data_IF_893452875037
#
_entry.id   IF_893452875037
#
_cell.length_a   1.000
_cell.length_b   1.000
_cell.length_c   1.000
_cell.angle_alpha   90.00
_cell.angle_beta   90.00
_cell.angle_gamma   90.00
#
_symmetry.space_group_name_H-M   'P 1'
#
loop_
_entity.id
_entity.type
_entity.pdbx_description
1 polymer ?
#
# COMPACT_ATOMS: atom_id res chain seq x y z
N UNK A 1 -12.96 -9.97 -11.28
CA UNK A 1 -11.88 -9.62 -10.96
C UNK A 1 -12.41 -9.04 -9.28
N UNK A 2 -10.88 -8.33 -8.30
CA UNK A 2 -11.29 -8.72 -7.15
C UNK A 2 -10.13 -7.25 -7.40
N UNK A 3 -10.16 -6.71 -5.64
CA UNK A 3 -10.01 -5.32 -5.23
C UNK A 3 -8.09 -5.84 -4.94
N UNK A 4 -7.25 -4.83 -5.10
CA UNK A 4 -6.71 -4.49 -5.07
C UNK A 4 -5.82 -3.56 -3.76
N UNK A 5 -5.35 -4.39 -2.44
CA UNK A 5 -4.64 -3.79 -1.52
C UNK A 5 -3.33 -3.33 -1.39
N UNK A 6 -2.88 -2.17 -1.41
CA UNK A 6 -1.82 -1.77 -1.04
C UNK A 6 -1.00 -0.86 0.38
N UNK A 7 -0.28 -1.42 0.68
CA UNK A 7 0.39 -1.04 1.62
C UNK A 7 1.51 -0.56 1.64
N UNK A 8 1.11 0.58 2.35
CA UNK A 8 2.76 1.19 2.65
C UNK A 8 3.16 1.28 4.46
N UNK A 9 4.03 0.79 4.25
CA UNK A 9 4.73 -0.11 5.61
C UNK A 9 5.42 0.92 6.72
N UNK A 10 5.23 1.43 7.43
CA UNK A 10 5.51 1.79 8.78
C UNK A 10 5.97 1.05 9.81
N UNK A 11 6.91 1.64 10.59
CA UNK A 11 7.14 0.83 12.11
C UNK A 11 5.91 1.28 13.08
N UNK A 12 5.67 2.42 13.27
CA UNK A 12 4.60 2.60 14.09
C UNK A 12 3.14 2.64 13.47
N UNK A 13 2.74 3.25 12.01
CA UNK A 13 1.73 2.96 11.48
C UNK A 13 2.31 3.08 10.16
N UNK A 14 0.74 2.49 9.32
CA UNK A 14 1.27 1.74 8.40
C UNK A 14 -0.14 2.18 7.23
N UNK A 15 -0.11 3.07 6.00
CA UNK A 15 -1.11 3.37 5.37
C UNK A 15 -1.36 2.21 4.22
N UNK A 16 -2.79 1.96 4.08
CA UNK A 16 -3.42 1.26 3.14
C UNK A 16 -4.29 2.39 1.95
N UNK A 17 -4.45 1.29 1.30
CA UNK A 17 -4.83 2.11 0.06
C UNK A 17 -6.28 1.21 -0.85
N UNK A 18 -6.69 1.33 -1.26
CA UNK A 18 -7.11 0.07 -2.01
C UNK A 18 -8.31 0.48 -3.43
N UNK A 19 -8.16 -0.43 -4.48
CA UNK A 19 -9.01 -0.11 -6.03
C UNK A 19 -10.49 -0.58 -6.01
N UNK A 20 -10.94 0.14 -6.52
CA UNK A 20 -12.18 -0.84 -7.02
C UNK A 20 -12.38 -2.45 -7.52
N UNK A 21 -13.04 -3.19 -7.54
CA UNK A 21 -13.30 -4.30 -7.88
C UNK A 21 -12.98 -4.43 -9.40
N UNK A 22 -13.08 -3.52 -10.20
CA UNK A 22 -12.54 -3.99 -11.83
C UNK A 22 -11.42 -2.92 -12.04
N UNK A 23 -10.70 -2.33 -10.78
CA UNK A 23 -9.19 -2.15 -10.56
C UNK A 23 -8.99 -1.36 -11.48
N UNK A 24 -9.86 -0.41 -11.91
CA UNK A 24 -9.91 1.61 -12.56
C UNK A 24 -9.17 2.62 -11.83
N UNK A 25 -9.79 2.49 -10.55
CA UNK A 25 -9.48 3.37 -9.61
C UNK A 25 -9.03 3.28 -7.86
N UNK A 26 -8.04 3.90 -7.83
CA UNK A 26 -6.89 3.58 -6.71
C UNK A 26 -7.66 4.62 -5.73
N UNK A 27 -8.02 4.46 -4.44
CA UNK A 27 -8.67 5.15 -3.14
C UNK A 27 -7.56 5.22 -2.11
N UNK A 28 -7.59 6.00 -1.04
CA UNK A 28 -6.83 6.14 0.38
C UNK A 28 -8.02 5.05 1.12
N UNK A 29 -7.61 3.88 1.31
CA UNK A 29 -8.58 3.31 2.68
C UNK A 29 -8.29 3.65 4.15
N UNK A 30 -7.00 3.39 4.70
CA UNK A 30 -6.72 3.55 6.31
C UNK A 30 -5.51 3.95 6.63
N UNK A 31 -5.01 4.45 7.92
CA UNK A 31 -4.31 4.27 8.61
C UNK A 31 -3.93 4.12 9.33
N UNK A 32 -3.48 2.26 9.98
CA UNK A 32 -3.58 1.78 11.08
C UNK A 32 -2.11 1.28 11.72
N UNK A 33 -2.58 1.18 13.06
CA UNK A 33 -1.43 0.97 14.15
C UNK A 33 -0.74 -0.34 13.71
N UNK A 34 0.86 -0.11 12.99
CA UNK A 34 1.05 -1.48 12.40
C UNK A 34 0.95 -2.39 13.10
N UNK A 35 0.80 -2.58 14.72
CA UNK A 35 0.45 -3.71 15.30
C UNK A 35 -0.84 -4.33 15.16
N UNK A 36 -1.86 -3.86 14.26
CA UNK A 36 -2.74 -3.89 14.17
C UNK A 36 -2.74 -4.27 12.78
N UNK A 37 -2.43 -4.50 11.91
CA UNK A 37 -2.11 -4.48 10.51
C UNK A 37 -2.58 -5.65 10.08
N UNK A 38 -1.99 -6.55 10.46
CA UNK A 38 -2.43 -8.20 10.05
C UNK A 38 -3.63 -8.39 10.04
N UNK A 39 -4.26 -7.86 11.11
CA UNK A 39 -5.53 -8.29 12.01
C UNK A 39 -6.88 -7.47 10.71
N UNK A 40 -5.78 -5.84 11.18
CA UNK A 40 -7.14 -5.40 10.17
C UNK A 40 -7.08 -5.76 8.44
N UNK A 41 -5.85 -6.83 7.99
CA UNK A 41 -6.11 -6.94 6.49
C UNK A 41 -6.93 -8.42 6.67
N UNK A 42 -6.90 -9.00 7.20
CA UNK A 42 -7.62 -10.64 7.59
C UNK A 42 -9.10 -9.78 7.93
N UNK A 43 -9.68 -9.06 8.43
CA UNK A 43 -10.90 -8.59 8.77
C UNK A 43 -10.68 -7.98 7.16
N UNK A 44 -10.61 -7.05 6.62
CA UNK A 44 -11.01 -6.39 5.47
C UNK A 44 -11.21 -7.78 4.19
N UNK A 45 -10.24 -8.64 3.96
CA UNK A 45 -10.08 -9.59 3.20
C UNK A 45 -11.49 -10.70 3.74
N UNK A 46 -12.01 -10.78 4.69
CA UNK A 46 -13.24 -11.42 5.00
C UNK A 46 -14.27 -11.12 4.67
N UNK A 47 -14.67 -9.53 4.37
CA UNK A 47 -15.67 -8.90 3.76
C UNK A 47 -15.29 -8.70 2.62
N UNK A 48 -14.40 -8.04 1.92
CA UNK A 48 -14.07 -7.38 0.55
C UNK A 48 -13.53 -8.67 -0.14
N UNK A 49 -13.68 -8.72 -1.22
CA UNK A 49 -12.79 -9.61 -2.46
C UNK A 49 -11.71 -9.05 -3.14
N UNK A 50 -10.75 -9.05 -2.16
CA UNK A 50 -9.32 -8.90 -2.36
C UNK A 50 -8.72 -9.84 -2.97
N UNK A 51 -7.86 -10.26 -4.49
CA UNK A 51 -7.19 -10.77 -4.96
C UNK A 51 -5.42 -10.74 -4.97
N UNK A 52 -5.26 -9.15 -4.69
CA UNK A 52 -3.89 -8.84 -4.49
C UNK A 52 -3.72 -7.97 -3.70
N UNK A 53 -2.44 -8.26 -2.79
CA UNK A 53 -1.37 -7.99 -1.67
C UNK A 53 -0.13 -7.26 -2.31
N UNK A 54 -0.23 -5.39 -2.47
CA UNK A 54 1.10 -4.90 -2.91
C UNK A 54 1.30 -4.38 -1.66
N UNK A 55 2.60 -4.88 -1.39
CA UNK A 55 3.31 -4.02 0.05
C UNK A 55 4.71 -3.29 -0.45
N UNK A 56 4.68 -2.34 -0.50
CA UNK A 56 5.76 -1.17 -1.13
C UNK A 56 6.89 -1.24 -0.43
N UNK A 57 8.46 -1.43 -1.17
CA UNK A 57 9.64 -1.47 -1.01
C UNK A 57 10.36 -0.20 -0.99
N UNK A 58 10.60 0.24 -0.17
CA UNK A 58 11.69 1.13 0.41
C UNK A 58 12.99 0.85 -1.38
N UNK A 59 12.81 2.33 -1.72
CA UNK A 59 13.67 2.40 -2.94
C UNK A 59 15.14 2.98 -2.43
N UNK A 60 15.37 3.09 -1.96
CA UNK A 60 17.29 3.16 -1.12
C UNK A 60 17.09 2.74 0.20
N UNK A 61 18.05 1.63 0.09
CA UNK A 61 18.45 1.05 1.21
C UNK A 61 19.54 2.02 2.22
N UNK A 62 19.46 2.93 2.49
CA UNK A 62 20.12 3.49 3.56
C UNK A 62 19.71 2.87 4.82
N UNK A 63 20.14 3.35 6.11
CA UNK A 63 20.51 2.89 7.29
C UNK A 63 18.41 2.77 7.67
N UNK A 64 17.79 3.76 7.43
CA UNK A 64 16.66 3.59 8.54
C UNK A 64 15.60 2.58 7.37
N UNK A 65 15.80 3.04 5.84
CA UNK A 65 14.77 2.09 5.05
C UNK A 65 15.36 0.68 4.93
N UNK A 66 16.81 0.56 5.12
CA UNK A 66 17.13 -0.92 5.36
C UNK A 66 16.65 -1.57 6.59
N UNK A 67 16.16 -1.02 7.51
CA UNK A 67 15.75 -1.54 8.75
C UNK A 67 14.11 -1.57 8.54
N UNK A 68 13.59 -0.66 7.95
CA UNK A 68 12.47 -1.11 7.52
C UNK A 68 12.14 -2.17 6.83
N UNK A 69 12.70 -2.81 6.02
CA UNK A 69 13.21 -3.98 4.78
C UNK A 69 13.02 -5.29 6.13
N UNK A 70 13.66 -5.26 7.35
CA UNK A 70 13.68 -6.16 8.39
C UNK A 70 12.64 -6.97 8.76
N UNK A 71 11.63 -5.82 8.78
CA UNK A 71 10.06 -6.00 8.96
C UNK A 71 9.49 -6.25 7.94
N UNK A 72 9.79 -6.21 6.77
CA UNK A 72 8.78 -5.99 5.43
C UNK A 72 8.87 -7.36 4.85
N UNK A 73 9.71 -8.01 4.92
CA UNK A 73 10.30 -9.46 4.55
C UNK A 73 9.76 -10.39 5.33
N UNK A 74 9.74 -9.93 6.54
CA UNK A 74 8.88 -11.06 7.50
C UNK A 74 7.41 -11.08 6.84
N UNK A 75 6.75 -9.71 6.80
CA UNK A 75 5.46 -9.22 6.75
C UNK A 75 4.82 -10.03 5.54
N UNK A 76 5.63 -10.37 4.43
CA UNK A 76 5.20 -10.39 3.32
C UNK A 76 5.02 -12.29 3.16
N UNK A 77 6.20 -12.52 3.91
CA UNK A 77 6.47 -14.47 4.04
C UNK A 77 4.76 -14.89 4.87
N UNK A 78 4.34 -13.77 6.08
CA UNK A 78 2.65 -14.12 6.81
C UNK A 78 1.90 -13.71 5.60
N UNK A 79 1.92 -12.75 5.15
CA UNK A 79 0.85 -12.33 4.25
C UNK A 79 0.44 -13.70 3.58
N UNK A 80 1.60 -14.22 3.02
CA UNK A 80 1.46 -15.31 2.03
C UNK A 80 1.22 -17.00 2.72
N UNK A 81 1.43 -17.35 3.72
CA UNK A 81 1.11 -17.83 4.38
C UNK A 81 -0.46 -17.67 4.78
N UNK A 82 -0.80 -16.74 5.36
CA UNK A 82 -1.48 -16.73 6.34
C UNK A 82 -3.26 -16.41 4.71
N UNK A 83 -2.82 -15.85 3.57
CA UNK A 83 -3.74 -15.79 2.33
C UNK A 83 -3.01 -16.94 1.22
N UNK A 84 -2.92 -17.39 1.15
CA UNK A 84 -2.59 -18.48 -0.35
C UNK A 84 -3.28 -18.50 -1.27
N UNK A 85 -4.27 -18.18 -1.49
CA UNK A 85 -5.06 -17.52 -2.35
C UNK A 85 -5.03 -16.48 -3.11
N UNK A 86 -4.14 -15.99 -2.41
CA UNK A 86 -4.26 -13.83 -3.16
C UNK A 86 -2.73 -14.26 -3.20
N UNK A 87 -2.07 -13.11 -4.54
CA UNK A 87 -1.18 -12.92 -4.75
C UNK A 87 -0.60 -11.50 -4.29
N UNK A 88 0.71 -11.95 -3.26
CA UNK A 88 1.52 -10.84 -2.24
C UNK A 88 2.44 -10.87 -3.50
N UNK A 89 3.00 -9.28 -3.83
CA UNK A 89 4.05 -9.00 -4.66
C UNK A 89 4.41 -7.54 -3.80
N UNK A 90 5.68 -7.71 -3.68
CA UNK A 90 6.92 -6.34 -3.60
C UNK A 90 6.36 -5.53 -4.76
N UNK A 91 6.35 -4.35 -4.52
CA UNK A 91 6.40 -3.28 -5.30
C UNK A 91 7.59 -2.58 -4.92
N UNK A 92 8.94 -1.76 -6.06
CA UNK A 92 9.48 -1.34 -5.36
C UNK A 92 9.38 0.67 -5.98
N UNK A 93 9.43 0.90 -5.03
CA UNK A 93 8.82 2.38 -4.76
C UNK A 93 9.85 3.71 -5.68
N UNK A 94 10.59 3.01 -6.10
CA UNK A 94 11.71 3.45 -7.41
C UNK A 94 10.87 3.78 -8.70
N UNK A 95 9.94 2.73 -8.89
CA UNK A 95 9.19 2.60 -9.71
C UNK A 95 7.70 4.07 -9.53
N UNK A 96 7.56 4.47 -8.40
CA UNK A 96 6.36 5.35 -8.46
C UNK A 96 6.15 6.27 -9.60
N UNK A 97 5.15 6.67 -9.59
CA UNK A 97 5.22 7.13 -10.81
C UNK A 97 4.48 8.32 -10.91
N UNK A 98 5.47 9.64 -12.10
CA UNK A 98 4.90 10.84 -11.87
C UNK A 98 3.50 11.28 -12.03
N UNK A 99 3.29 10.61 -12.85
CA UNK A 99 1.74 10.98 -13.17
C UNK A 99 1.19 10.82 -11.74
N UNK A 100 0.69 9.65 -11.22
CA UNK A 100 0.56 9.31 -9.98
C UNK A 100 0.40 10.48 -9.14
N UNK A 101 1.94 10.73 -8.59
CA UNK A 101 1.70 11.72 -7.46
C UNK A 101 1.38 12.79 -7.87
N UNK A 102 1.45 13.61 -9.24
CA UNK A 102 0.97 14.75 -9.58
C UNK A 102 -0.88 14.21 -9.71
N UNK A 103 -1.62 13.34 -10.14
CA UNK A 103 -2.40 13.36 -9.77
C UNK A 103 -2.75 13.27 -8.27
N UNK A 104 -2.57 12.75 -7.41
CA UNK A 104 -2.90 12.58 -5.95
C UNK A 104 -2.96 14.20 -5.40
N UNK A 105 -1.91 15.25 -6.18
CA UNK A 105 -1.45 16.26 -5.22
C UNK A 105 -2.77 17.26 -6.35
N UNK A 106 -2.91 16.89 -6.93
CA UNK A 106 -4.22 17.85 -8.12
C UNK A 106 -5.75 17.43 -7.16
N UNK A 107 -5.33 16.31 -6.81
CA UNK A 107 -6.53 16.44 -5.66
C UNK A 107 -7.06 16.80 -4.41
N UNK A 108 -6.19 17.51 -4.33
CA UNK A 108 -6.22 18.36 -2.99
C UNK A 108 -5.71 17.75 -1.30
N UNK A 109 -5.81 16.07 -2.13
CA UNK A 109 -5.01 15.28 -0.54
C UNK A 109 -4.12 15.86 -0.16
N UNK A 110 -2.70 15.99 -1.03
CA UNK A 110 -1.47 16.14 -0.47
C UNK A 110 -1.58 17.63 0.59
N UNK A 111 -1.87 18.68 0.17
CA UNK A 111 -2.37 19.49 1.16
C UNK A 111 -3.01 19.59 2.50
N UNK A 112 -3.80 18.99 2.83
CA UNK A 112 -4.21 18.08 4.03
C UNK A 112 -3.18 17.16 4.40
N UNK A 113 -2.36 16.33 3.91
CA UNK A 113 -1.84 15.52 4.56
C UNK A 113 -0.40 16.16 4.85
N UNK A 114 -0.15 17.46 4.76
CA UNK A 114 1.00 18.00 5.50
C UNK A 114 0.73 18.54 6.83
N UNK A 115 -0.87 18.07 7.05
CA UNK A 115 -1.40 18.91 8.59
C UNK A 115 -1.82 17.28 9.41
N UNK A 116 -1.39 16.13 9.08
CA UNK A 116 -1.85 15.15 9.24
C UNK A 116 -1.35 13.65 8.83
N UNK A 117 -0.66 13.00 9.82
CA UNK A 117 0.64 12.14 9.62
C UNK A 117 0.27 10.92 8.71
N UNK A 118 -1.35 10.86 9.44
CA UNK A 118 -2.75 9.35 9.23
C UNK A 118 -2.58 9.36 7.47
N UNK A 119 -3.16 10.80 6.97
CA UNK A 119 -3.17 10.89 5.66
C UNK A 119 -2.10 10.88 5.05
N UNK A 120 -1.01 11.51 5.62
CA UNK A 120 0.51 11.22 4.53
C UNK A 120 0.57 9.43 4.32
N UNK A 121 0.41 8.81 5.38
CA UNK A 121 0.51 7.39 5.10
C UNK A 121 -0.59 6.97 4.16
N UNK A 122 -2.29 7.48 3.90
CA UNK A 122 -2.64 7.13 3.36
C UNK A 122 -2.37 7.23 1.19
N UNK A 123 -2.49 8.92 1.30
CA UNK A 123 -1.71 9.43 0.48
C UNK A 123 -0.83 8.16 -0.20
N UNK A 124 1.00 8.19 0.55
CA UNK A 124 1.78 7.40 0.12
C UNK A 124 1.24 6.21 -0.29
N UNK A 125 0.07 5.15 0.19
CA UNK A 125 -0.28 3.77 -0.10
C UNK A 125 -0.57 4.05 -1.79
N UNK A 126 -1.70 5.24 -1.59
CA UNK A 126 -2.40 5.78 -3.22
C UNK A 126 -1.42 5.57 -3.88
N UNK A 127 -0.57 6.17 -4.27
CA UNK A 127 0.32 6.39 -5.41
C UNK A 127 1.57 5.21 -5.33
N UNK A 128 1.01 4.09 -4.62
CA UNK A 128 1.75 2.93 -4.49
C UNK A 128 1.30 1.97 -5.27
N UNK A 129 0.06 1.71 -4.91
CA UNK A 129 -1.05 1.39 -5.69
C UNK A 129 -1.50 1.81 -6.76
N UNK A 130 -1.81 2.99 -7.36
CA UNK A 130 -1.63 3.91 -8.77
C UNK A 130 -0.79 3.36 -9.61
N UNK A 131 0.46 3.25 -9.19
CA UNK A 131 1.53 2.90 -10.21
C UNK A 131 1.78 1.43 -10.16
N UNK A 132 1.52 1.25 -9.29
CA UNK A 132 1.33 -0.75 -9.42
C UNK A 132 0.59 -0.97 -10.35
N UNK A 133 -0.66 -0.40 -10.69
CA UNK A 133 -2.22 -0.77 -11.57
C UNK A 133 -1.91 0.36 -13.30
N UNK A 134 -0.84 1.13 -12.52
CA UNK A 134 -0.58 1.76 -14.05
C UNK A 134 0.30 0.89 -14.75
N UNK A 135 1.76 0.15 -14.19
CA UNK A 135 2.28 -0.81 -14.54
C UNK A 135 1.70 -2.30 -14.85
N UNK A 136 1.03 -2.28 -14.71
CA UNK A 136 0.41 -3.83 -14.79
C UNK A 136 -0.51 -3.74 -16.04
N UNK A 137 -0.90 -2.56 -16.67
CA UNK A 137 -1.43 -2.54 -17.85
C UNK A 137 -0.63 -2.33 -19.03
N UNK A 138 0.73 -2.26 -18.93
CA UNK A 138 1.51 -2.48 -20.33
C UNK A 138 2.35 -3.91 -19.88
#
# INVERSE_FOLDING_TARGET
>A
MGRILAIDYGVRRTGLAVSDPLQIIAGALETVETKQLEKFIADYCAREDVTTIVVGKPSQMNGEKSETMRYIEPLVGRLRHNFPDKEVVMYDERFTSVLAQRTIRESGIGKMARRDKALVDKVAATIILQSYMDSAKF
#
